data_IF_045964628263
#
_entry.id   IF_045964628263
#
_cell.length_a   1.000
_cell.length_b   1.000
_cell.length_c   1.000
_cell.angle_alpha   90.00
_cell.angle_beta   90.00
_cell.angle_gamma   90.00
#
_symmetry.space_group_name_H-M   'P 1'
#
loop_
_entity.id
_entity.type
_entity.pdbx_description
1 polymer ?
#
# COMPACT_ATOMS: atom_id res chain seq x y z
N UNK A 1 24.73 41.42 15.84
CA UNK A 1 23.68 40.65 15.29
C UNK A 1 22.57 41.36 15.38
N UNK A 2 21.50 41.38 14.01
CA UNK A 2 20.39 41.65 14.12
C UNK A 2 19.78 40.16 14.12
N UNK A 3 18.46 40.41 15.29
CA UNK A 3 17.89 39.66 15.58
C UNK A 3 16.61 39.09 14.71
N UNK A 4 15.91 39.80 13.36
CA UNK A 4 15.43 39.73 12.13
C UNK A 4 16.05 39.08 11.16
N UNK A 5 17.12 38.52 11.12
CA UNK A 5 17.69 37.94 10.34
C UNK A 5 17.35 36.20 10.50
N UNK A 6 17.04 35.71 11.76
CA UNK A 6 16.79 34.50 12.12
C UNK A 6 15.43 34.55 12.33
N UNK A 7 14.27 35.22 12.17
CA UNK A 7 12.95 35.28 11.92
C UNK A 7 12.93 34.69 10.50
N UNK A 8 13.85 35.13 9.50
CA UNK A 8 13.68 34.65 8.25
C UNK A 8 13.77 33.72 7.79
N UNK A 9 15.14 32.99 8.51
CA UNK A 9 15.04 31.46 8.66
C UNK A 9 13.91 30.15 9.35
N UNK A 10 13.84 31.00 10.06
CA UNK A 10 12.38 30.38 11.00
C UNK A 10 11.47 30.51 10.05
N UNK A 11 10.92 31.55 9.35
CA UNK A 11 9.72 31.25 8.76
C UNK A 11 9.74 30.26 7.42
N UNK A 12 10.97 30.42 6.85
CA UNK A 12 11.41 29.16 5.65
C UNK A 12 11.23 28.25 5.83
N UNK A 13 11.83 27.92 7.14
CA UNK A 13 12.01 26.22 7.60
C UNK A 13 10.42 26.06 8.08
N UNK A 14 9.83 26.81 8.93
CA UNK A 14 8.50 26.33 9.05
C UNK A 14 7.53 26.46 8.08
N UNK A 15 7.72 27.34 6.48
CA UNK A 15 7.29 26.75 5.35
C UNK A 15 7.44 25.93 4.53
N UNK A 16 8.65 25.05 4.70
CA UNK A 16 9.27 23.71 4.22
C UNK A 16 8.44 22.66 4.89
N UNK A 17 8.49 23.10 6.18
CA UNK A 17 8.14 21.41 6.66
C UNK A 17 6.63 21.66 6.91
N UNK A 18 5.84 22.40 6.43
CA UNK A 18 4.48 22.38 5.77
C UNK A 18 4.22 22.21 4.88
N UNK A 19 4.55 22.58 4.02
CA UNK A 19 4.24 22.45 2.79
C UNK A 19 5.02 20.95 1.99
N UNK A 20 5.78 20.35 2.28
CA UNK A 20 6.54 18.76 2.09
C UNK A 20 4.91 17.97 3.11
N UNK A 21 4.73 18.17 4.02
CA UNK A 21 3.98 17.65 4.76
C UNK A 21 2.84 17.67 4.15
N UNK A 22 2.21 18.91 3.68
CA UNK A 22 1.08 19.17 3.25
C UNK A 22 1.12 18.44 1.32
N UNK A 23 2.23 18.41 1.03
CA UNK A 23 2.11 17.51 -0.28
C UNK A 23 2.11 16.20 -0.25
N UNK A 24 2.64 15.68 0.68
CA UNK A 24 2.53 13.97 1.43
C UNK A 24 0.93 13.78 1.94
N UNK A 25 0.40 14.79 2.87
CA UNK A 25 -0.87 14.53 2.76
C UNK A 25 -2.22 14.54 1.52
N UNK A 26 -1.82 15.68 0.39
CA UNK A 26 -2.20 15.71 -0.55
C UNK A 26 -2.22 14.55 -1.73
N UNK A 27 -0.98 13.62 -2.19
CA UNK A 27 -0.16 13.17 -2.86
C UNK A 27 0.02 11.44 -2.93
N UNK A 28 0.04 11.38 -1.30
CA UNK A 28 0.30 9.97 -0.51
C UNK A 28 -0.96 9.14 -0.75
N UNK A 29 -0.74 8.44 -1.40
CA UNK A 29 -1.33 7.07 -1.20
C UNK A 29 -1.39 6.00 -0.54
N UNK A 30 -1.33 5.36 0.10
CA UNK A 30 -1.31 4.53 1.21
C UNK A 30 -1.68 3.04 0.39
N UNK A 31 -2.08 3.17 -0.43
CA UNK A 31 -2.26 1.81 -1.35
C UNK A 31 -0.66 0.66 -1.88
N UNK A 32 -1.41 -0.46 -1.06
CA UNK A 32 -0.20 -1.60 -1.66
C UNK A 32 -0.23 -1.18 -3.05
N UNK A 33 1.11 -1.57 -3.18
CA UNK A 33 2.04 -1.37 -4.25
C UNK A 33 1.64 -2.80 -5.16
N UNK A 34 1.60 -3.08 -6.49
CA UNK A 34 1.74 -4.55 -6.87
C UNK A 34 2.42 -5.51 -7.18
N UNK A 35 3.82 -4.70 -6.64
CA UNK A 35 5.00 -4.87 -6.69
C UNK A 35 5.36 -6.09 -5.22
N UNK A 36 4.52 -5.45 -4.65
CA UNK A 36 4.66 -6.10 -3.02
C UNK A 36 3.76 -7.12 -2.74
N UNK A 37 3.37 -7.73 -3.92
CA UNK A 37 2.66 -9.33 -3.55
C UNK A 37 3.51 -10.50 -3.92
N UNK A 38 3.60 -10.59 -2.88
CA UNK A 38 4.44 -12.32 -3.87
C UNK A 38 3.63 -12.81 -4.49
N UNK A 39 2.92 -12.68 -5.08
CA UNK A 39 1.81 -13.49 -6.00
C UNK A 39 2.27 -12.72 -7.11
N UNK A 40 2.85 -11.93 -7.08
CA UNK A 40 2.84 -10.51 -8.36
C UNK A 40 3.22 -11.30 -10.12
N UNK A 41 4.28 -11.72 -9.50
CA UNK A 41 5.09 -12.41 -11.29
C UNK A 41 4.05 -13.35 -11.22
N UNK A 42 3.36 -13.91 -11.26
CA UNK A 42 3.01 -15.72 -12.07
C UNK A 42 1.68 -15.19 -12.85
N UNK A 43 1.44 -13.82 -13.02
CA UNK A 43 0.49 -13.42 -13.42
C UNK A 43 0.92 -12.69 -14.93
N UNK A 44 0.52 -13.23 -16.32
CA UNK A 44 1.24 -12.41 -17.71
C UNK A 44 -0.40 -11.65 -17.90
N UNK A 45 -0.59 -10.06 -18.03
CA UNK A 45 -1.66 -9.69 -17.60
C UNK A 45 -2.17 -8.77 -16.79
N UNK A 46 -1.76 -7.91 -16.42
CA UNK A 46 -2.39 -7.12 -15.01
C UNK A 46 -4.22 -6.88 -14.69
N UNK A 47 -4.34 -8.42 -14.24
CA UNK A 47 -6.05 -7.94 -13.89
C UNK A 47 -5.69 -8.49 -12.56
N UNK A 48 -6.24 -7.43 -11.62
CA UNK A 48 -6.07 -7.41 -9.84
C UNK A 48 -6.94 -8.85 -9.45
N UNK A 49 -6.67 -9.78 -9.11
CA UNK A 49 -7.43 -10.93 -8.83
C UNK A 49 -7.62 -10.79 -7.49
N UNK A 50 -8.47 -10.17 -6.66
CA UNK A 50 -8.74 -10.24 -5.34
C UNK A 50 -8.46 -12.05 -5.10
N UNK A 51 -7.32 -12.12 -3.92
CA UNK A 51 -7.28 -13.81 -3.39
C UNK A 51 -8.37 -14.13 -2.91
N UNK A 52 -8.99 -15.28 -3.29
CA UNK A 52 -10.39 -15.41 -2.35
C UNK A 52 -9.71 -16.03 -0.78
N UNK A 53 -10.74 -15.22 -0.27
CA UNK A 53 -11.12 -14.62 0.92
C UNK A 53 -10.37 -16.52 2.04
N UNK A 54 -9.51 -16.00 2.85
CA UNK A 54 -9.15 -17.48 3.61
C UNK A 54 -10.21 -18.53 3.90
N UNK A 55 -11.42 -17.97 4.06
CA UNK A 55 -12.44 -18.80 4.19
C UNK A 55 -12.91 -19.37 2.82
N UNK A 56 -12.84 -19.01 1.46
CA UNK A 56 -13.23 -19.45 -0.02
C UNK A 56 -12.19 -20.27 -0.02
N UNK A 57 -10.35 -20.22 0.28
CA UNK A 57 -9.55 -21.00 -0.34
C UNK A 57 -9.82 -22.53 0.77
N UNK A 58 -9.97 -22.78 1.91
CA UNK A 58 -10.77 -23.47 3.28
C UNK A 58 -11.81 -24.50 2.41
N UNK A 59 -12.79 -23.94 2.01
CA UNK A 59 -13.64 -24.49 1.44
C UNK A 59 -13.67 -25.10 0.14
N UNK A 60 -13.08 -24.82 -0.74
CA UNK A 60 -12.15 -25.24 -1.72
C UNK A 60 -11.25 -26.45 -1.82
N UNK A 61 -10.89 -26.39 -0.43
CA UNK A 61 -9.66 -27.64 -0.21
C UNK A 61 -10.51 -28.39 0.32
N UNK A 62 -11.31 -28.57 1.18
CA UNK A 62 -12.68 -29.70 1.62
C UNK A 62 -13.20 -29.88 0.38
N UNK A 63 -13.51 -29.14 -0.52
CA UNK A 63 -14.53 -30.08 -1.46
C UNK A 63 -13.54 -30.96 -2.16
N UNK A 64 -12.40 -30.81 -2.95
CA UNK A 64 -11.16 -31.75 -3.63
C UNK A 64 -11.08 -32.69 -2.50
N UNK A 65 -11.02 -32.46 -1.49
CA UNK A 65 -10.58 -33.49 -0.50
C UNK A 65 -12.26 -35.26 -0.41
N UNK A 66 -13.09 -34.48 -0.53
CA UNK A 66 -14.48 -34.95 -0.04
C UNK A 66 -14.32 -35.64 -1.22
N UNK A 67 -13.92 -34.88 -2.75
CA UNK A 67 -14.53 -36.10 -3.99
C UNK A 67 -13.46 -37.03 -4.00
N UNK A 68 -11.95 -36.67 -3.48
CA UNK A 68 -10.97 -37.70 -3.67
C UNK A 68 -11.45 -39.11 -2.90
N UNK A 69 -12.02 -39.01 -1.80
CA UNK A 69 -12.75 -40.04 -0.67
C UNK A 69 -13.74 -40.76 -1.60
N UNK A 70 -14.44 -40.63 -2.34
CA UNK A 70 -15.64 -40.94 -2.67
C UNK A 70 -15.36 -41.90 -3.64
N UNK A 71 -14.01 -42.63 -4.46
CA UNK A 71 -13.54 -43.58 -5.27
C UNK A 71 -12.81 -44.26 -4.89
#
# INVERSE_FOLDING_TARGET
DDPRQWHTVFYISSGIYFVTNLVYIIFGSSEVQPWNDPDYMDTPTGTQKQRPSVTERNSISRVRRLSAVSN
#
